data_IF_736903168850
#
_entry.id   IF_736903168850
#
_cell.length_a   1.000
_cell.length_b   1.000
_cell.length_c   1.000
_cell.angle_alpha   90.00
_cell.angle_beta   90.00
_cell.angle_gamma   90.00
#
_symmetry.space_group_name_H-M   'P 1'
#
loop_
_entity.id
_entity.type
_entity.pdbx_description
1 polymer ?
#
# COMPACT_ATOMS: atom_id res chain seq x y z
N UNK A 1 1.01 10.43 -13.98
CA UNK A 1 1.05 8.76 -14.20
C UNK A 1 2.52 8.53 -14.40
N UNK A 2 3.51 8.36 -13.31
CA UNK A 2 4.92 8.19 -13.07
C UNK A 2 4.60 6.67 -14.11
N UNK A 3 5.82 6.52 -15.04
CA UNK A 3 6.09 5.25 -15.21
C UNK A 3 6.98 5.14 -14.73
N UNK A 4 6.99 3.55 -14.11
CA UNK A 4 7.88 2.87 -13.44
C UNK A 4 8.99 2.21 -14.84
N UNK A 5 10.40 2.47 -14.44
CA UNK A 5 11.48 2.07 -15.01
C UNK A 5 11.65 0.47 -15.09
N UNK A 6 11.34 -0.05 -15.80
CA UNK A 6 11.66 -1.72 -16.05
C UNK A 6 13.35 -2.15 -15.42
N UNK A 7 13.35 -2.04 -13.80
CA UNK A 7 14.41 -2.44 -13.43
C UNK A 7 14.08 -3.85 -12.77
N UNK A 8 14.59 -4.93 -13.32
CA UNK A 8 14.28 -6.89 -13.21
C UNK A 8 15.06 -7.14 -11.53
N UNK A 9 15.68 -6.03 -10.62
CA UNK A 9 16.17 -6.43 -9.45
C UNK A 9 15.84 -5.24 -8.46
N UNK A 10 14.46 -4.23 -8.81
CA UNK A 10 13.77 -3.39 -8.28
C UNK A 10 13.64 -3.67 -6.59
N UNK A 11 12.80 -4.82 -6.74
CA UNK A 11 12.71 -5.79 -5.52
C UNK A 11 13.94 -5.86 -4.56
N UNK A 12 15.09 -5.86 -4.67
CA UNK A 12 16.35 -5.97 -4.16
C UNK A 12 16.75 -4.78 -3.13
N UNK A 13 16.28 -3.81 -3.71
CA UNK A 13 16.10 -2.50 -2.89
C UNK A 13 15.00 -1.84 -2.29
N UNK A 14 14.16 -2.42 -2.59
CA UNK A 14 12.74 -2.09 -2.24
C UNK A 14 12.32 -2.36 -0.83
N UNK A 15 11.92 -0.96 -0.04
CA UNK A 15 11.55 -1.30 1.33
C UNK A 15 9.50 -2.30 1.18
N UNK A 16 9.39 -2.58 1.94
CA UNK A 16 8.26 -3.62 1.61
C UNK A 16 7.27 -3.12 2.94
N UNK A 17 6.21 -3.04 3.04
CA UNK A 17 5.45 -2.93 4.03
C UNK A 17 3.99 -3.62 4.04
N UNK A 18 3.66 -4.66 4.73
CA UNK A 18 3.38 -5.64 5.54
C UNK A 18 1.78 -5.05 5.88
N UNK A 19 0.60 -5.41 5.02
CA UNK A 19 -0.79 -5.05 5.09
C UNK A 19 -1.71 -5.75 5.44
N UNK A 20 -2.48 -5.92 6.38
CA UNK A 20 -3.99 -6.90 6.42
C UNK A 20 -4.97 -5.49 6.01
N UNK A 21 -5.48 -5.71 4.88
CA UNK A 21 -6.41 -5.13 4.50
C UNK A 21 -7.04 -5.28 5.62
N UNK A 22 -7.98 -5.70 6.37
CA UNK A 22 -9.40 -6.28 6.96
C UNK A 22 -9.14 -5.19 8.01
N UNK A 23 -7.70 -5.10 8.71
CA UNK A 23 -7.09 -4.35 9.75
C UNK A 23 -6.76 -2.90 9.48
N UNK A 24 -6.45 -2.72 8.62
CA UNK A 24 -6.32 -1.87 8.04
C UNK A 24 -6.84 -0.20 8.04
N UNK A 25 -7.93 0.07 6.97
CA UNK A 25 -8.88 1.26 7.49
C UNK A 25 -10.10 0.95 6.96
N UNK A 26 -11.34 1.26 7.75
CA UNK A 26 -12.54 0.96 7.52
C UNK A 26 -13.22 2.47 6.99
N UNK A 27 -13.45 2.32 5.42
CA UNK A 27 -14.03 3.59 4.91
C UNK A 27 -15.69 3.76 4.52
N UNK A 28 -16.44 2.65 5.33
CA UNK A 28 -18.07 2.71 5.10
C UNK A 28 -18.35 2.31 6.87
N UNK A 29 -17.54 1.94 7.62
CA UNK A 29 -18.29 2.16 9.34
C UNK A 29 -18.89 0.39 9.51
N UNK A 30 -18.27 -0.10 8.63
CA UNK A 30 -18.79 -1.82 8.79
C UNK A 30 -18.19 -2.64 9.90
N UNK A 31 -16.85 -1.95 10.31
CA UNK A 31 -15.90 -2.91 11.04
C UNK A 31 -14.82 -3.42 10.66
N UNK A 32 -15.05 -3.46 9.03
CA UNK A 32 -13.88 -4.15 8.59
C UNK A 32 -12.73 -3.17 7.97
N UNK A 33 -11.78 -3.23 7.61
CA UNK A 33 -11.38 -2.23 7.08
C UNK A 33 -10.91 -3.14 5.33
N UNK A 34 -11.03 -2.13 4.24
CA UNK A 34 -11.67 -2.29 3.05
C UNK A 34 -10.64 -1.48 1.76
N UNK A 35 -10.85 -2.04 0.49
CA UNK A 35 -9.63 -1.51 -0.31
C UNK A 35 -9.90 0.04 -1.00
N UNK A 36 -11.37 0.47 -0.34
CA UNK A 36 -11.57 2.01 -0.76
C UNK A 36 -10.51 2.52 0.34
N UNK A 37 -10.84 2.42 1.59
CA UNK A 37 -9.69 2.88 2.86
C UNK A 37 -9.08 2.78 2.46
N UNK A 38 -7.89 1.65 2.37
CA UNK A 38 -6.45 1.60 1.56
C UNK A 38 -6.15 2.74 0.56
N UNK A 39 -6.82 3.01 -0.04
CA UNK A 39 -6.75 3.94 -1.13
C UNK A 39 -6.87 5.13 -0.74
N UNK A 40 -7.53 5.41 0.24
CA UNK A 40 -7.46 6.84 0.98
C UNK A 40 -6.70 7.10 1.91
N UNK A 41 -5.44 5.59 2.26
CA UNK A 41 -4.03 6.04 2.84
C UNK A 41 -3.23 5.98 1.48
N UNK A 42 -3.38 5.78 0.36
CA UNK A 42 -1.66 5.55 -0.44
C UNK A 42 -0.93 6.85 -0.38
N UNK A 43 -1.84 8.33 0.11
CA UNK A 43 -0.80 9.08 0.10
C UNK A 43 0.41 9.04 1.63
N UNK A 44 -0.19 8.52 2.40
CA UNK A 44 0.27 8.25 3.71
C UNK A 44 1.77 7.17 3.99
N UNK A 45 1.12 6.18 2.78
CA UNK A 45 1.84 5.11 2.32
C UNK A 45 3.05 5.86 1.65
N UNK A 46 2.47 6.65 0.78
CA UNK A 46 3.92 7.79 0.04
C UNK A 46 4.86 8.60 0.83
N UNK A 47 4.29 9.00 1.54
CA UNK A 47 4.80 9.89 2.60
C UNK A 47 5.45 9.11 3.56
N UNK A 48 5.67 7.71 3.69
CA UNK A 48 6.13 6.56 4.76
C UNK A 48 7.59 6.40 3.33
N UNK A 49 7.16 6.62 2.61
CA UNK A 49 8.91 6.23 1.54
C UNK A 49 8.26 4.65 1.28
N UNK A 50 7.56 3.86 1.26
CA UNK A 50 7.20 2.95 1.08
C UNK A 50 7.54 2.36 -0.41
N UNK A 51 8.12 1.09 -1.07
CA UNK A 51 8.05 1.06 -2.53
C UNK A 51 6.89 0.10 -3.45
N UNK A 52 7.06 -0.80 -2.07
CA UNK A 52 5.79 -1.54 -2.17
C UNK A 52 4.76 -2.29 -1.39
N UNK A 53 3.98 -2.41 -1.04
CA UNK A 53 2.76 -3.18 -0.29
C UNK A 53 2.33 -4.62 -0.61
N UNK A 54 2.79 -5.10 0.27
CA UNK A 54 2.47 -6.67 0.63
C UNK A 54 0.91 -6.94 1.11
N UNK A 55 -0.19 -7.37 0.67
CA UNK A 55 -1.10 -7.36 1.08
C UNK A 55 -1.68 -9.20 1.72
N UNK A 56 -1.78 -9.08 2.80
CA UNK A 56 -2.59 -10.67 3.33
C UNK A 56 -3.85 -10.46 3.38
#
# INVERSE_FOLDING_TARGET
MKKLKRDPQWYKTAVFYEVYVRSFFDSNADGFGDFRGMIDKLDYLEWLGIDCVWML
#
